data_IF_377816186950
#
_entry.id   IF_377816186950
#
_cell.length_a   1.000
_cell.length_b   1.000
_cell.length_c   1.000
_cell.angle_alpha   90.00
_cell.angle_beta   90.00
_cell.angle_gamma   90.00
#
_symmetry.space_group_name_H-M   'P 1'
#
loop_
_entity.id
_entity.type
_entity.pdbx_description
1 polymer ?
#
# COMPACT_ATOMS: atom_id res chain seq x y z
N UNK A 1 -11.74 -31.56 -0.50
CA UNK A 1 -10.93 -30.97 0.49
C UNK A 1 -10.72 -29.48 0.09
N UNK A 2 -11.22 -28.98 0.69
CA UNK A 2 -11.09 -27.32 0.50
C UNK A 2 -9.49 -26.83 1.05
N UNK A 3 -9.22 -26.21 -0.32
CA UNK A 3 -7.62 -25.57 0.23
C UNK A 3 -7.55 -24.43 1.28
N UNK A 4 -7.10 -24.69 2.30
CA UNK A 4 -6.99 -23.78 3.43
C UNK A 4 -5.90 -22.88 3.32
N UNK A 5 -5.22 -22.75 2.47
CA UNK A 5 -4.20 -21.90 1.89
C UNK A 5 -4.80 -20.35 1.02
N UNK A 6 -5.62 -20.01 0.82
CA UNK A 6 -6.24 -19.28 -0.34
C UNK A 6 -7.54 -18.60 0.91
N UNK A 7 -7.83 -17.36 -0.25
CA UNK A 7 -9.06 -16.80 0.43
C UNK A 7 -9.29 -16.49 1.79
N UNK A 8 -11.07 -16.58 2.27
CA UNK A 8 -11.44 -17.18 3.41
C UNK A 8 -10.66 -18.18 4.27
N UNK A 9 -10.32 -18.79 4.06
CA UNK A 9 -9.42 -19.84 4.78
C UNK A 9 -8.32 -19.61 5.43
N UNK A 10 -7.86 -18.77 4.61
CA UNK A 10 -6.38 -18.22 4.75
C UNK A 10 -5.92 -17.32 5.88
N UNK A 11 -7.32 -16.78 5.91
CA UNK A 11 -7.66 -15.79 7.09
C UNK A 11 -8.59 -16.44 8.63
N UNK A 12 -8.63 -17.59 8.49
CA UNK A 12 -9.47 -18.24 9.61
C UNK A 12 -8.62 -19.07 10.01
N UNK A 13 -8.80 -19.67 11.34
CA UNK A 13 -8.51 -20.59 12.25
C UNK A 13 -7.25 -19.93 12.91
N UNK A 14 -6.66 -20.86 14.16
CA UNK A 14 -5.40 -20.57 14.63
C UNK A 14 -4.48 -19.94 13.97
N UNK A 15 -3.39 -19.09 14.79
CA UNK A 15 -1.93 -18.60 13.70
C UNK A 15 -0.79 -19.48 13.13
N UNK A 16 -0.33 -19.38 12.33
CA UNK A 16 0.50 -20.78 11.40
C UNK A 16 1.58 -19.86 11.77
N UNK A 17 2.48 -20.91 11.52
CA UNK A 17 4.10 -20.68 11.22
C UNK A 17 3.78 -19.73 10.06
N UNK A 18 5.07 -18.48 10.10
CA UNK A 18 5.29 -17.43 8.66
C UNK A 18 4.00 -16.72 8.87
N UNK A 19 2.87 -16.57 9.53
CA UNK A 19 2.06 -15.57 9.78
C UNK A 19 2.49 -14.15 9.72
N UNK A 20 2.07 -13.17 9.55
CA UNK A 20 1.75 -11.45 10.68
C UNK A 20 1.24 -11.49 11.63
N UNK A 21 1.33 -11.19 12.60
CA UNK A 21 0.41 -10.97 13.65
C UNK A 21 0.75 -9.34 14.24
N UNK A 22 -0.60 -8.81 14.89
CA UNK A 22 -0.05 -7.87 15.39
C UNK A 22 -0.15 -7.73 16.94
N UNK A 23 0.97 -7.30 17.57
CA UNK A 23 0.69 -7.82 18.50
C UNK A 23 0.04 -5.77 19.66
N UNK A 24 -1.07 -6.04 20.14
CA UNK A 24 -1.09 -4.75 20.76
C UNK A 24 -1.01 -4.56 22.39
N UNK A 25 -0.70 -3.80 22.82
CA UNK A 25 -0.26 -3.54 24.22
C UNK A 25 -1.23 -2.72 25.05
N UNK A 26 -1.18 -2.65 26.28
CA UNK A 26 -2.16 -2.37 26.96
C UNK A 26 -2.19 -0.76 26.80
N UNK A 27 -1.26 -0.50 26.52
CA UNK A 27 -1.23 1.35 25.73
C UNK A 27 -1.84 1.33 24.74
N UNK A 28 -2.09 0.06 23.50
CA UNK A 28 -2.76 0.43 22.54
C UNK A 28 -1.20 0.73 21.79
N UNK A 29 -0.31 0.04 21.98
CA UNK A 29 1.06 0.22 21.01
C UNK A 29 1.17 -0.98 19.84
N UNK A 30 1.04 -1.00 18.99
CA UNK A 30 0.84 -1.87 18.12
C UNK A 30 2.45 -2.16 17.06
N UNK A 31 2.78 -3.57 17.80
CA UNK A 31 3.57 -4.06 17.00
C UNK A 31 3.46 -5.23 15.99
N UNK A 32 4.10 -5.22 14.83
CA UNK A 32 3.57 -6.69 13.68
C UNK A 32 5.01 -7.19 13.39
N UNK A 33 4.67 -8.56 14.33
CA UNK A 33 5.64 -9.60 14.03
C UNK A 33 5.26 -11.05 12.95
N UNK A 34 6.29 -11.17 12.59
CA UNK A 34 6.21 -12.63 11.44
C UNK A 34 6.37 -13.94 12.56
N UNK A 35 5.46 -14.49 12.86
CA UNK A 35 6.06 -15.52 13.58
C UNK A 35 6.44 -16.86 12.95
N UNK A 36 7.35 -17.35 13.84
CA UNK A 36 8.84 -18.03 13.39
C UNK A 36 8.47 -19.17 14.25
N UNK A 37 8.50 -20.29 14.08
CA UNK A 37 9.04 -21.49 15.28
C UNK A 37 9.86 -21.37 15.85
N UNK A 38 10.63 -21.50 17.35
CA UNK A 38 11.64 -21.57 18.32
C UNK A 38 11.69 -20.06 17.80
N UNK A 39 11.71 -19.36 17.49
CA UNK A 39 12.01 -17.21 17.72
C UNK A 39 10.92 -17.07 18.67
N UNK A 40 11.07 -15.34 19.01
CA UNK A 40 10.47 -14.89 20.09
C UNK A 40 10.44 -13.64 19.58
N UNK A 41 9.92 -12.51 20.24
CA UNK A 41 9.69 -11.26 20.38
C UNK A 41 9.85 -10.55 21.20
N UNK A 42 11.01 -9.80 21.06
CA UNK A 42 12.15 -9.02 22.15
C UNK A 42 11.97 -8.09 22.39
N UNK A 43 11.53 -7.33 23.42
CA UNK A 43 11.19 -6.08 24.18
C UNK A 43 11.96 -5.44 25.00
N UNK A 44 12.33 -4.30 25.15
CA UNK A 44 12.60 -3.75 26.37
C UNK A 44 12.45 -4.42 27.42
N UNK A 45 10.72 -4.80 27.74
CA UNK A 45 9.89 -5.46 28.63
C UNK A 45 9.54 -6.45 28.33
N UNK A 46 10.68 -7.47 28.37
CA UNK A 46 10.71 -9.09 28.25
C UNK A 46 10.04 -9.79 26.57
N UNK A 47 10.50 -11.00 26.85
CA UNK A 47 10.12 -11.80 25.50
C UNK A 47 8.73 -12.59 25.49
N UNK A 48 8.46 -12.93 24.37
CA UNK A 48 7.05 -13.64 24.03
C UNK A 48 7.70 -14.38 23.00
N UNK A 49 7.69 -15.37 23.29
CA UNK A 49 7.66 -16.74 22.33
C UNK A 49 6.92 -16.88 21.63
N UNK A 50 7.06 -16.91 20.15
CA UNK A 50 6.29 -17.17 19.04
C UNK A 50 5.74 -18.69 19.01
N UNK A 51 5.82 -19.40 19.65
CA UNK A 51 5.46 -21.10 19.83
C UNK A 51 4.58 -20.94 20.96
N UNK A 52 4.27 -19.97 21.54
CA UNK A 52 3.16 -19.45 22.44
C UNK A 52 2.05 -18.92 21.81
N UNK A 53 2.17 -18.27 20.48
CA UNK A 53 1.25 -17.78 19.64
C UNK A 53 0.69 -18.95 18.43
N UNK A 54 1.86 -19.58 17.98
CA UNK A 54 1.11 -20.64 16.92
C UNK A 54 0.62 -21.69 17.43
N UNK A 55 -0.82 -21.58 16.64
CA UNK A 55 -2.05 -22.76 17.02
C UNK A 55 -2.73 -22.34 18.03
N UNK A 56 -2.91 -20.99 18.59
CA UNK A 56 -3.97 -20.31 19.16
C UNK A 56 -4.65 -19.61 18.30
N UNK A 57 -6.11 -19.15 18.42
CA UNK A 57 -7.25 -18.45 17.80
C UNK A 57 -6.56 -17.00 17.70
N UNK A 58 -7.28 -15.99 16.96
CA UNK A 58 -6.87 -14.84 16.38
C UNK A 58 -7.73 -14.32 17.75
N UNK A 59 -7.44 -12.84 18.05
CA UNK A 59 -7.94 -12.76 19.39
C UNK A 59 -7.58 -12.59 20.74
N UNK A 60 -6.36 -13.77 20.64
CA UNK A 60 -5.95 -14.26 22.13
C UNK A 60 -5.50 -13.56 23.00
N UNK A 61 -5.54 -13.46 24.31
CA UNK A 61 -4.73 -12.14 24.77
C UNK A 61 -3.31 -12.87 25.37
N UNK A 62 -2.01 -12.74 25.41
CA UNK A 62 -0.96 -13.47 25.44
C UNK A 62 0.11 -12.62 26.54
N UNK A 63 1.00 -13.14 27.60
CA UNK A 63 1.40 -12.45 28.49
C UNK A 63 3.05 -12.81 27.82
N UNK A 64 3.91 -11.75 27.67
CA UNK A 64 5.44 -12.14 27.97
C UNK A 64 5.73 -12.33 28.85
N UNK A 65 7.54 -13.00 29.11
CA UNK A 65 8.37 -13.50 29.86
C UNK A 65 7.76 -12.57 31.47
N UNK A 66 7.55 -11.33 31.10
CA UNK A 66 7.55 -10.58 33.05
C UNK A 66 6.02 -10.20 33.52
N UNK A 67 5.16 -10.38 32.10
CA UNK A 67 3.62 -10.39 32.31
C UNK A 67 3.00 -9.39 31.60
N UNK A 68 3.57 -8.68 30.93
CA UNK A 68 3.16 -7.75 30.07
C UNK A 68 2.20 -8.57 29.13
N UNK A 69 0.67 -7.97 28.71
CA UNK A 69 0.31 -8.53 27.90
C UNK A 69 -0.44 -8.12 26.56
N UNK A 70 -0.21 -8.79 25.61
CA UNK A 70 -0.58 -9.00 24.28
C UNK A 70 -1.44 -9.45 23.66
N UNK A 71 -2.82 -8.52 23.04
CA UNK A 71 -3.67 -9.18 22.05
C UNK A 71 -3.06 -9.27 20.73
N UNK A 72 -3.28 -10.62 20.18
CA UNK A 72 -2.78 -10.77 18.96
C UNK A 72 -3.71 -10.85 17.97
N UNK A 73 -3.67 -10.30 16.87
CA UNK A 73 -4.87 -10.23 15.86
C UNK A 73 -4.09 -10.18 14.60
N UNK A 74 -4.74 -10.69 13.70
CA UNK A 74 -3.62 -10.49 12.07
C UNK A 74 -4.13 -9.51 11.65
N UNK A 75 -2.99 -8.91 11.12
CA UNK A 75 -2.91 -7.18 10.52
C UNK A 75 -4.05 -7.41 9.11
N UNK A 76 -5.27 -6.05 9.79
CA UNK A 76 -6.07 -5.83 8.53
C UNK A 76 -4.95 -5.01 7.90
N UNK A 77 -5.55 -5.10 6.06
CA UNK A 77 -4.85 -4.25 5.17
C UNK A 77 -4.62 -3.32 5.26
N UNK A 78 -5.27 -2.17 6.01
CA UNK A 78 -4.58 -0.97 6.45
C UNK A 78 -3.22 -0.95 7.22
N UNK A 79 -3.17 -1.98 8.14
CA UNK A 79 -2.41 -2.39 9.18
C UNK A 79 -0.91 -2.51 8.50
N UNK A 80 -1.15 -3.80 7.44
CA UNK A 80 -0.39 -3.75 6.55
C UNK A 80 0.17 -3.06 5.80
N UNK A 81 -0.69 -2.65 5.14
CA UNK A 81 0.41 -1.39 4.00
C UNK A 81 0.92 -0.27 4.87
N UNK A 82 0.71 0.28 6.09
CA UNK A 82 1.43 1.02 7.17
C UNK A 82 2.57 0.27 7.86
N UNK A 83 2.81 -1.11 7.89
CA UNK A 83 4.07 -1.69 8.52
C UNK A 83 4.83 -2.69 7.56
N UNK A 84 4.22 -2.72 6.64
CA UNK A 84 5.32 -3.73 5.33
C UNK A 84 6.49 -3.00 5.18
N UNK A 85 7.50 -3.48 4.50
CA UNK A 85 8.78 -2.62 3.82
C UNK A 85 8.27 -1.80 2.74
N UNK A 86 8.90 -0.50 2.50
CA UNK A 86 8.71 0.22 1.58
C UNK A 86 10.14 1.08 1.45
N UNK A 87 10.22 1.50 0.66
CA UNK A 87 11.24 2.25 -0.49
C UNK A 87 10.80 3.65 -0.78
N UNK A 88 9.79 3.51 -1.10
CA UNK A 88 9.00 5.05 -1.70
C UNK A 88 7.60 5.49 -0.55
N UNK A 89 7.16 6.57 -0.82
CA UNK A 89 6.07 7.06 -0.09
C UNK A 89 5.08 6.28 -0.72
N UNK A 90 4.19 5.47 -0.05
CA UNK A 90 2.80 4.86 -0.88
C UNK A 90 1.48 5.47 -0.35
N UNK A 91 0.49 5.10 -1.56
CA UNK A 91 -0.92 5.37 -0.87
C UNK A 91 -1.14 5.34 0.30
N UNK A 92 -1.72 5.98 0.56
CA UNK A 92 -2.40 5.90 1.82
C UNK A 92 -3.60 4.88 2.51
N UNK A 93 -4.29 4.13 2.75
CA UNK A 93 -5.41 3.07 2.65
C UNK A 93 -6.33 4.06 2.74
N UNK A 94 -6.17 5.06 2.96
CA UNK A 94 -7.78 6.35 3.20
C UNK A 94 -7.70 6.60 1.39
N UNK A 95 -6.67 7.01 0.61
CA UNK A 95 -6.98 6.97 -0.56
C UNK A 95 -7.44 5.77 -1.31
N UNK A 96 -6.54 4.70 -1.57
CA UNK A 96 -6.70 3.29 -1.79
C UNK A 96 -7.94 3.16 -1.67
N UNK A 97 -8.97 3.24 -0.82
CA UNK A 97 -10.51 3.29 -0.36
C UNK A 97 -11.13 3.71 -1.30
N UNK A 98 -10.72 4.81 -1.08
CA UNK A 98 -11.38 6.07 -2.47
C UNK A 98 -11.32 5.38 -3.84
N UNK A 99 -9.89 5.59 -4.42
CA UNK A 99 -9.59 4.76 -5.97
C UNK A 99 -10.54 3.39 -6.20
N UNK A 100 -10.31 2.57 -5.02
CA UNK A 100 -11.23 1.14 -5.37
C UNK A 100 -12.41 1.70 -5.46
N UNK A 101 -13.30 2.84 -4.76
CA UNK A 101 -14.87 3.00 -4.41
C UNK A 101 -15.04 3.67 -5.56
N UNK A 102 -14.23 4.90 -5.69
CA UNK A 102 -14.91 5.92 -6.76
C UNK A 102 -14.39 5.75 -8.43
N UNK A 103 -13.33 4.60 -8.36
CA UNK A 103 -12.87 4.00 -9.54
C UNK A 103 -13.63 3.08 -9.65
N UNK A 104 -14.75 3.08 -8.87
CA UNK A 104 -15.35 1.04 -9.38
C UNK A 104 -15.05 0.21 -9.74
N UNK A 105 -13.81 -0.41 -9.35
CA UNK A 105 -13.01 -1.59 -9.44
C UNK A 105 -13.55 -2.98 -8.44
N UNK A 106 -14.16 -3.19 -9.71
CA UNK A 106 -14.87 -4.58 -9.28
C UNK A 106 -14.42 -5.78 -9.36
N UNK A 107 -14.88 -6.88 -8.90
CA UNK A 107 -14.33 -8.29 -8.87
C UNK A 107 -14.40 -8.77 -10.97
N UNK A 108 -13.26 -9.48 -11.25
CA UNK A 108 -13.26 -9.97 -12.55
C UNK A 108 -12.58 -8.61 -13.38
N UNK A 109 -12.76 -7.07 -13.07
CA UNK A 109 -12.23 -6.06 -13.47
C UNK A 109 -10.47 -6.30 -14.13
N UNK A 110 -10.23 -5.95 -15.43
CA UNK A 110 -9.20 -5.65 -15.87
C UNK A 110 -8.31 -4.46 -15.38
N UNK A 111 -7.45 -4.50 -14.90
CA UNK A 111 -6.98 -3.15 -14.16
C UNK A 111 -5.62 -2.80 -14.32
N UNK A 112 -5.00 -1.78 -15.08
CA UNK A 112 -3.99 -1.20 -15.11
C UNK A 112 -3.28 -0.29 -13.76
N UNK A 113 -2.25 -0.61 -13.54
CA UNK A 113 -1.41 0.35 -12.34
C UNK A 113 0.07 0.89 -12.90
N UNK A 114 0.18 2.34 -12.53
CA UNK A 114 1.38 2.31 -12.59
C UNK A 114 2.05 3.22 -11.64
N UNK A 115 3.31 3.01 -11.77
CA UNK A 115 4.05 3.84 -10.44
C UNK A 115 3.52 3.13 -9.10
N UNK A 116 4.02 1.24 -9.05
CA UNK A 116 3.74 0.50 -8.25
C UNK A 116 4.41 0.65 -6.87
N UNK A 117 5.78 1.30 -7.08
CA UNK A 117 6.38 1.65 -5.82
C UNK A 117 6.54 0.68 -5.01
N UNK A 118 6.06 0.20 -3.63
CA UNK A 118 5.85 -0.78 -2.78
C UNK A 118 4.96 -1.85 -2.58
N UNK A 119 4.32 -1.46 -3.71
CA UNK A 119 2.95 -2.28 -3.97
C UNK A 119 1.82 -1.93 -3.14
N UNK A 120 1.83 -1.05 -2.15
CA UNK A 120 0.30 -0.35 -1.58
C UNK A 120 -0.81 -0.96 -1.88
N UNK A 121 -0.97 0.24 -3.04
CA UNK A 121 -2.16 0.36 -4.05
C UNK A 121 -2.41 -1.07 -4.58
N UNK A 122 -1.44 -1.74 -5.24
CA UNK A 122 -1.22 -2.84 -5.67
C UNK A 122 -2.33 -4.03 -4.84
N UNK A 123 -2.35 -3.99 -3.56
CA UNK A 123 -2.82 -4.88 -2.78
C UNK A 123 -4.55 -4.74 -2.45
N UNK A 124 -4.34 -3.47 -2.55
CA UNK A 124 -6.04 -3.07 -2.88
C UNK A 124 -6.91 -3.32 -4.25
N UNK A 125 -5.72 -3.29 -5.19
CA UNK A 125 -6.42 -3.27 -6.47
C UNK A 125 -6.71 -5.19 -6.53
N UNK A 126 -5.40 -5.50 -6.26
CA UNK A 126 -6.16 -7.28 -6.13
C UNK A 126 -7.16 -7.85 -5.33
N UNK A 127 -7.28 -7.15 -4.16
CA UNK A 127 -8.53 -7.65 -3.47
C UNK A 127 -9.79 -7.60 -3.98
N UNK A 128 -9.73 -6.12 -4.60
CA UNK A 128 -10.92 -5.55 -5.28
C UNK A 128 -11.31 -6.30 -6.15
N UNK A 129 -10.31 -6.79 -7.56
CA UNK A 129 -10.53 -7.48 -8.44
C UNK A 129 -10.89 -8.93 -8.60
N UNK A 130 -10.17 -9.64 -6.93
CA UNK A 130 -10.01 -10.55 -7.02
C UNK A 130 -9.68 -11.75 -7.82
N UNK A 131 -9.72 -13.18 -7.87
CA UNK A 131 -9.25 -14.07 -8.57
C UNK A 131 -9.44 -14.64 -9.93
N UNK A 132 -10.32 -13.70 -10.08
CA UNK A 132 -10.83 -14.08 -11.76
C UNK A 132 -10.78 -12.96 -11.93
N UNK A 133 -10.15 -11.67 -11.81
CA UNK A 133 -9.71 -10.03 -12.21
C UNK A 133 -8.20 -10.17 -13.10
N UNK A 134 -7.57 -9.36 -13.22
CA UNK A 134 -6.15 -9.01 -13.47
C UNK A 134 -5.73 -7.95 -13.33
N UNK A 135 -4.91 -7.75 -12.66
CA UNK A 135 -4.15 -6.25 -12.23
C UNK A 135 -2.72 -6.34 -12.91
N UNK A 136 -2.53 -5.10 -14.39
CA UNK A 136 -1.22 -5.58 -14.95
C UNK A 136 -0.25 -4.08 -14.31
N UNK A 137 0.48 -4.04 -13.77
CA UNK A 137 1.15 -2.96 -12.96
C UNK A 137 2.46 -2.59 -13.80
N UNK A 138 3.13 -1.59 -13.62
CA UNK A 138 4.04 -0.89 -14.21
C UNK A 138 4.96 -0.29 -13.54
N UNK A 139 6.36 -0.51 -13.43
CA UNK A 139 7.24 0.34 -12.70
C UNK A 139 8.58 0.66 -13.26
N UNK A 140 9.08 1.46 -13.35
CA UNK A 140 10.35 2.05 -14.28
C UNK A 140 11.50 1.25 -13.10
N UNK A 141 11.35 1.44 -11.52
CA UNK A 141 12.85 1.04 -11.64
C UNK A 141 12.62 -0.90 -10.45
N UNK A 142 13.32 -1.60 -11.11
CA UNK A 142 13.14 -2.76 -10.40
C UNK A 142 13.76 -3.08 -9.11
N UNK A 143 14.13 -1.99 -8.41
CA UNK A 143 14.25 -2.13 -7.04
C UNK A 143 12.68 -1.78 -6.24
N UNK A 144 12.17 -1.36 -6.73
CA UNK A 144 10.78 -1.11 -6.08
C UNK A 144 10.09 -2.53 -6.80
N UNK A 145 10.00 -2.78 -7.66
CA UNK A 145 9.11 -3.55 -8.20
C UNK A 145 9.53 -4.93 -7.16
N UNK A 146 10.92 -5.08 -7.04
CA UNK A 146 10.92 -6.41 -6.48
C UNK A 146 10.48 -5.94 -4.70
N UNK A 147 10.30 -4.58 -4.07
CA UNK A 147 9.64 -4.52 -3.18
C UNK A 147 8.14 -4.76 -3.15
N UNK A 148 7.45 -4.75 -3.99
CA UNK A 148 6.44 -4.81 -4.17
C UNK A 148 5.72 -6.03 -4.33
N UNK A 149 6.74 -6.85 -5.31
CA UNK A 149 6.47 -8.89 -5.25
C UNK A 149 6.88 -9.27 -4.08
N UNK A 150 7.81 -8.46 -2.79
CA UNK A 150 8.18 -9.27 -1.74
C UNK A 150 6.61 -8.92 -0.68
N UNK A 151 6.11 -7.79 -0.63
CA UNK A 151 5.16 -7.23 0.11
C UNK A 151 3.48 -8.08 -0.62
N UNK A 152 3.45 -8.43 -2.13
CA UNK A 152 2.29 -9.00 -2.46
C UNK A 152 2.39 -10.36 -1.93
N UNK A 153 3.50 -10.60 -2.20
CA UNK A 153 4.01 -12.56 -1.87
C UNK A 153 3.55 -12.78 -0.42
N UNK A 154 4.39 -11.46 0.61
CA UNK A 154 3.98 -11.62 2.12
C UNK A 154 2.07 -11.93 2.42
N UNK A 155 1.73 -10.56 2.03
CA UNK A 155 0.39 -10.75 1.73
C UNK A 155 -0.80 -11.65 1.77
N UNK A 156 -0.39 -12.25 0.41
CA UNK A 156 -1.43 -13.61 -0.41
C UNK A 156 -0.86 -15.05 0.03
N UNK A 157 0.69 -14.90 0.61
CA UNK A 157 1.24 -16.17 1.04
C UNK A 157 1.67 -16.38 -0.07
N UNK A 158 1.27 -16.28 -1.34
CA UNK A 158 2.18 -16.73 -2.74
C UNK A 158 2.16 -15.68 -3.66
N UNK A 159 2.38 -15.95 -4.77
CA UNK A 159 2.60 -14.86 -5.83
C UNK A 159 1.13 -14.59 -6.27
N UNK A 160 0.38 -13.88 -6.76
CA UNK A 160 -0.79 -13.70 -7.16
C UNK A 160 -1.67 -13.87 -8.09
N UNK A 161 -2.37 -14.99 -8.60
CA UNK A 161 -2.57 -15.35 -9.97
C UNK A 161 -3.05 -14.21 -11.08
N UNK A 162 -3.98 -13.26 -10.31
CA UNK A 162 -4.29 -11.88 -10.92
C UNK A 162 -3.52 -10.97 -11.13
N UNK A 163 -2.01 -11.04 -10.74
CA UNK A 163 -0.92 -9.92 -11.06
C UNK A 163 0.44 -10.28 -11.82
N UNK A 164 0.16 -9.40 -12.91
CA UNK A 164 1.35 -9.22 -13.99
C UNK A 164 2.43 -7.68 -13.85
N UNK A 165 3.63 -7.50 -13.47
CA UNK A 165 4.68 -6.95 -13.13
C UNK A 165 5.25 -6.52 -14.27
N UNK A 166 4.95 -5.39 -15.36
CA UNK A 166 6.33 -5.53 -16.13
C UNK A 166 7.19 -4.10 -15.60
N UNK A 167 8.18 -4.32 -15.84
CA UNK A 167 9.17 -2.99 -15.58
C UNK A 167 9.75 -2.25 -16.89
N UNK A 168 8.75 -1.05 -16.76
CA UNK A 168 9.24 -0.10 -17.91
C UNK A 168 8.40 1.06 -17.50
N UNK A 169 8.06 1.60 -18.65
CA UNK A 169 7.38 2.87 -18.91
C UNK A 169 6.26 2.79 -19.72
N UNK A 170 5.01 2.99 -18.62
CA UNK A 170 3.72 2.23 -19.35
C UNK A 170 3.22 3.18 -20.45
N UNK A 171 3.79 4.20 -20.90
CA UNK A 171 3.60 5.08 -22.42
C UNK A 171 3.79 4.34 -23.39
N UNK A 172 5.08 4.01 -22.90
CA UNK A 172 5.86 2.86 -24.18
C UNK A 172 5.22 1.55 -24.24
N UNK A 173 5.08 0.83 -23.14
CA UNK A 173 4.62 -0.55 -22.61
C UNK A 173 3.36 -1.10 -22.64
N UNK A 174 2.65 0.30 -22.33
CA UNK A 174 1.21 -0.24 -22.15
C UNK A 174 0.35 -1.61 -23.80
N UNK A 175 0.29 -0.61 -24.61
CA UNK A 175 0.43 -0.98 -25.99
C UNK A 175 0.28 -2.23 -26.78
N UNK A 176 1.79 -2.81 -26.16
CA UNK A 176 2.48 -4.25 -26.46
C UNK A 176 1.69 -4.98 -25.48
N UNK A 177 1.32 -5.12 -24.25
CA UNK A 177 0.55 -5.70 -23.34
C UNK A 177 -0.27 -5.96 -23.26
N UNK A 178 -1.45 -4.34 -23.46
CA UNK A 178 -2.75 -4.65 -23.89
C UNK A 178 -3.72 -4.28 -24.80
N UNK A 179 -4.36 -4.84 -25.28
CA UNK A 179 -4.81 -4.85 -26.08
C UNK A 179 -6.16 -3.54 -26.52
N UNK A 180 -6.18 -2.72 -27.28
CA UNK A 180 -7.01 -1.56 -27.68
C UNK A 180 -8.29 -2.15 -26.76
N UNK A 181 -9.09 -0.95 -25.93
CA UNK A 181 -10.19 -0.90 -25.73
C UNK A 181 -10.64 -2.13 -24.74
N UNK A 182 -9.59 -3.16 -23.62
CA UNK A 182 -9.61 -4.12 -23.27
C UNK A 182 -9.57 -3.43 -21.37
N UNK A 183 -9.15 -2.91 -21.62
CA UNK A 183 -9.36 -2.15 -19.98
C UNK A 183 -9.84 -1.71 -19.12
N UNK A 184 -10.62 -2.24 -18.53
CA UNK A 184 -11.49 -1.30 -17.43
C UNK A 184 -11.46 0.04 -16.78
N UNK A 185 -9.95 -0.22 -16.14
CA UNK A 185 -9.75 0.60 -15.15
C UNK A 185 -8.02 1.21 -15.49
N UNK A 186 -7.57 1.93 -15.10
CA UNK A 186 -6.45 2.67 -14.73
C UNK A 186 -6.27 3.54 -14.11
N UNK A 187 -4.68 3.62 -13.19
CA UNK A 187 -4.86 3.96 -12.16
C UNK A 187 -3.24 4.50 -12.18
N UNK A 188 -2.89 5.77 -12.09
CA UNK A 188 -1.48 6.61 -12.44
C UNK A 188 -1.25 6.82 -11.06
N UNK A 189 -0.15 6.71 -10.65
CA UNK A 189 0.63 6.82 -9.35
C UNK A 189 2.35 6.94 -9.76
N UNK A 190 2.15 8.95 -10.54
CA UNK A 190 3.44 9.25 -10.97
C UNK A 190 3.56 10.46 -11.14
N UNK A 191 4.71 10.95 -11.59
CA UNK A 191 5.37 12.47 -11.48
C UNK A 191 4.14 12.94 -12.45
N UNK A 192 4.17 12.62 -14.18
CA UNK A 192 3.87 13.24 -15.17
C UNK A 192 2.32 12.35 -15.46
N UNK A 193 1.51 11.77 -15.31
CA UNK A 193 0.40 11.25 -16.13
C UNK A 193 -0.32 11.66 -16.88
N UNK A 194 0.04 12.95 -17.50
CA UNK A 194 -0.46 13.62 -18.34
C UNK A 194 0.36 12.76 -19.93
N UNK A 195 1.70 12.38 -19.21
CA UNK A 195 2.53 11.53 -20.44
C UNK A 195 1.83 10.23 -21.05
N UNK A 196 0.69 9.54 -20.18
CA UNK A 196 0.42 8.49 -20.25
C UNK A 196 -1.27 8.34 -20.86
N UNK A 197 -1.70 9.68 -21.07
CA UNK A 197 -2.87 9.81 -21.72
C UNK A 197 -3.36 9.07 -22.93
N UNK A 198 -2.55 9.36 -23.55
CA UNK A 198 -2.76 8.53 -25.43
C UNK A 198 -2.65 7.15 -25.62
N UNK A 199 -1.65 6.62 -24.42
CA UNK A 199 -1.51 4.80 -23.90
C UNK A 199 -2.80 4.65 -23.32
N UNK A 200 -3.67 5.34 -22.20
CA UNK A 200 -4.61 5.43 -21.42
C UNK A 200 -6.06 5.50 -22.27
N UNK A 201 -6.27 6.38 -23.15
CA UNK A 201 -7.10 6.34 -23.95
C UNK A 201 -7.48 4.96 -25.14
N UNK A 202 -6.20 4.56 -25.72
CA UNK A 202 -6.22 3.55 -26.42
C UNK A 202 -6.22 2.31 -25.74
N UNK A 203 -5.80 2.30 -24.74
CA UNK A 203 -6.33 0.50 -23.98
C UNK A 203 -7.72 0.67 -22.93
N UNK A 204 -7.63 1.80 -22.96
CA UNK A 204 -9.52 1.79 -22.18
C UNK A 204 -10.33 1.53 -22.53
N UNK A 205 -11.85 0.43 -22.38
CA UNK A 205 -12.74 0.53 -23.11
C UNK A 205 -13.62 1.52 -22.96
N UNK A 206 -14.43 2.12 -24.12
CA UNK A 206 -15.31 2.77 -23.88
C UNK A 206 -16.27 2.95 -22.28
N UNK A 207 -15.96 4.27 -21.36
CA UNK A 207 -16.50 3.78 -20.69
C UNK A 207 -15.37 3.30 -19.10
N UNK A 208 -14.72 3.55 -20.06
CA UNK A 208 -13.49 2.82 -18.94
C UNK A 208 -12.91 3.80 -18.00
N UNK A 209 -12.48 3.76 -17.08
CA UNK A 209 -12.34 5.16 -15.82
C UNK A 209 -10.89 4.62 -15.59
N UNK A 210 -10.09 6.35 -15.45
CA UNK A 210 -8.61 6.32 -15.42
C UNK A 210 -8.47 7.38 -14.08
N UNK A 211 -7.39 7.20 -13.48
CA UNK A 211 -7.46 7.93 -12.28
C UNK A 211 -6.17 7.85 -11.84
N UNK A 212 -5.98 9.24 -11.16
CA UNK A 212 -4.37 9.76 -10.81
C UNK A 212 -4.37 10.26 -9.99
N UNK A 213 -3.24 9.83 -9.20
CA UNK A 213 -3.30 9.89 -7.85
C UNK A 213 -1.79 11.14 -8.38
N UNK A 214 -2.14 12.39 -7.55
CA UNK A 214 -1.32 13.53 -7.75
C UNK A 214 -1.05 14.33 -6.84
N UNK A 215 0.47 14.41 -6.51
CA UNK A 215 1.01 15.57 -4.81
C UNK A 215 0.76 16.56 -5.08
N UNK A 216 0.91 17.41 -5.96
CA UNK A 216 0.76 19.34 -6.16
C UNK A 216 -0.73 19.59 -6.75
N UNK A 217 -0.49 20.57 -6.23
CA UNK A 217 -1.83 21.80 -6.82
C UNK A 217 -1.87 22.12 -8.33
N UNK A 218 -0.51 22.04 -8.93
CA UNK A 218 -0.01 22.46 -10.05
C UNK A 218 0.49 21.75 -10.81
N UNK A 219 0.54 20.01 -10.41
CA UNK A 219 0.37 19.00 -10.98
C UNK A 219 -1.13 18.23 -11.76
N UNK A 220 -2.29 18.92 -10.20
CA UNK A 220 -3.64 18.35 -10.68
C UNK A 220 -4.01 19.19 -11.88
N UNK A 221 -3.67 20.13 -11.82
CA UNK A 221 -4.00 22.10 -13.04
C UNK A 221 -3.57 21.23 -14.06
N UNK A 222 -2.37 20.79 -14.30
CA UNK A 222 -1.78 20.47 -15.66
C UNK A 222 -2.74 18.74 -15.94
N UNK A 223 -2.77 18.18 -15.07
CA UNK A 223 -3.88 17.00 -15.54
C UNK A 223 -4.65 16.74 -16.16
N UNK A 224 -5.61 17.70 -15.36
CA UNK A 224 -6.79 18.62 -15.77
C UNK A 224 -6.99 19.40 -17.07
N UNK A 225 -6.27 19.80 -17.11
CA UNK A 225 -6.32 20.70 -18.54
C UNK A 225 -5.79 19.57 -19.65
N UNK A 226 -4.75 18.72 -19.62
CA UNK A 226 -4.35 17.42 -20.43
C UNK A 226 -5.27 16.80 -21.18
N UNK A 227 -6.22 16.18 -19.73
CA UNK A 227 -7.71 15.23 -19.93
C UNK A 227 -8.20 16.35 -20.68
N UNK A 228 -8.24 17.48 -20.87
CA UNK A 228 -9.56 18.56 -21.36
C UNK A 228 -9.34 18.61 -22.96
N UNK A 229 -7.74 19.07 -22.99
CA UNK A 229 -6.95 19.32 -24.46
C UNK A 229 -7.47 17.87 -25.02
N UNK A 230 -6.96 16.40 -24.63
CA UNK A 230 -6.99 15.40 -25.49
C UNK A 230 -8.77 14.84 -25.87
N UNK A 231 -9.61 15.65 -25.18
CA UNK A 231 -10.96 15.75 -25.55
C UNK A 231 -11.37 13.77 -25.67
N UNK A 232 -10.61 12.86 -25.64
CA UNK A 232 -11.47 11.83 -25.46
C UNK A 232 -11.84 11.17 -24.27
N UNK A 233 -11.52 11.97 -23.67
CA UNK A 233 -12.15 11.74 -21.82
C UNK A 233 -13.21 12.47 -21.31
N UNK A 234 -14.44 12.26 -20.87
CA UNK A 234 -15.31 12.66 -20.06
C UNK A 234 -14.31 14.23 -19.05
N UNK A 235 -15.22 15.65 -18.14
CA UNK A 235 -14.59 16.22 -17.82
C UNK A 235 -14.04 15.93 -16.42
N UNK A 236 -12.90 15.78 -15.98
CA UNK A 236 -12.11 15.58 -15.36
C UNK A 236 -13.21 15.93 -13.57
N UNK A 237 -13.26 15.21 -12.81
CA UNK A 237 -13.71 15.33 -11.20
C UNK A 237 -12.34 15.46 -9.90
N UNK A 238 -11.76 15.81 -9.43
CA UNK A 238 -10.98 15.74 -8.31
C UNK A 238 -11.59 16.50 -7.09
N UNK A 239 -10.84 15.46 -6.06
CA UNK A 239 -10.88 15.64 -4.92
C UNK A 239 -9.76 15.13 -3.73
N UNK A 240 -9.76 15.50 -2.41
CA UNK A 240 -8.79 15.00 -1.62
C UNK A 240 -9.59 14.43 -0.71
N UNK A 241 -9.06 13.31 0.24
CA UNK A 241 -9.98 12.87 1.46
C UNK A 241 -8.40 13.23 2.83
N UNK A 242 -9.44 13.50 3.66
CA UNK A 242 -8.93 13.43 5.54
C UNK A 242 -9.41 12.51 6.46
N UNK A 243 -8.20 12.10 7.09
CA UNK A 243 -8.86 11.14 7.50
C UNK A 243 -9.07 11.25 9.24
N UNK A 244 -9.46 11.90 10.00
CA UNK A 244 -9.59 11.89 11.35
C UNK A 244 -10.11 11.27 12.68
N UNK A 245 -9.34 10.28 13.44
CA UNK A 245 -9.66 9.65 14.84
C UNK A 245 -10.21 11.01 15.26
N UNK A 246 -10.79 9.89 16.74
CA UNK A 246 -11.58 10.35 17.38
C UNK A 246 -11.58 9.60 18.59
N UNK A 247 -11.33 10.20 19.95
CA UNK A 247 -11.02 9.72 21.36
C UNK A 247 -12.04 9.55 21.71
N UNK A 248 -12.81 8.56 22.21
CA UNK A 248 -14.08 8.14 23.11
C UNK A 248 -13.71 7.36 23.81
N UNK A 249 -14.09 7.70 25.14
CA UNK A 249 -13.83 7.30 26.72
C UNK A 249 -15.06 7.95 27.38
N UNK A 250 -16.05 7.32 27.95
CA UNK A 250 -17.10 7.81 28.38
C UNK A 250 -17.87 8.77 27.78
N UNK A 251 -17.97 9.48 28.75
CA UNK A 251 -18.27 11.20 28.05
C UNK A 251 -17.47 12.15 27.87
N UNK A 252 -15.85 11.45 27.68
CA UNK A 252 -15.06 12.20 26.85
C UNK A 252 -14.58 12.05 25.26
N UNK A 253 -15.47 12.61 24.96
CA UNK A 253 -15.80 12.78 23.07
C UNK A 253 -14.95 13.83 22.91
N UNK A 254 -13.92 13.64 21.76
CA UNK A 254 -13.04 14.11 21.24
C UNK A 254 -12.40 13.96 20.03
N UNK A 255 -11.95 14.80 19.08
CA UNK A 255 -11.61 14.62 18.18
C UNK A 255 -9.89 14.47 18.30
N UNK A 256 -9.01 13.45 17.57
CA UNK A 256 -7.40 13.06 18.05
C UNK A 256 -7.17 14.23 17.24
N UNK A 257 -5.67 15.21 18.45
CA UNK A 257 -5.10 16.32 17.86
C UNK A 257 -4.18 15.89 16.23
N UNK A 258 -3.95 14.51 15.94
CA UNK A 258 -3.15 14.58 14.81
C UNK A 258 -4.39 13.46 13.91
N UNK A 259 -4.19 14.02 12.33
CA UNK A 259 -4.88 13.06 11.53
C UNK A 259 -4.12 13.37 10.37
N UNK A 260 -4.51 11.92 9.45
CA UNK A 260 -4.07 11.96 8.00
C UNK A 260 -4.55 13.25 7.22
N UNK A 261 -3.94 14.13 6.89
CA UNK A 261 -4.25 15.09 6.29
C UNK A 261 -4.41 15.09 4.92
N UNK A 262 -3.75 16.06 4.35
CA UNK A 262 -3.57 16.33 2.82
C UNK A 262 -1.89 15.16 2.43
N UNK A 263 -2.21 13.94 1.44
CA UNK A 263 -1.87 12.78 0.92
C UNK A 263 -1.09 13.34 -0.39
N UNK A 264 -2.25 13.59 -1.20
CA UNK A 264 -2.48 14.16 -2.28
C UNK A 264 -3.41 14.20 -2.64
N UNK A 265 -3.91 14.50 -4.18
CA UNK A 265 -5.35 15.04 -4.84
C UNK A 265 -5.57 13.41 -5.83
N UNK A 266 -6.74 13.02 -5.92
CA UNK A 266 -7.28 12.27 -6.94
C UNK A 266 -8.10 12.91 -7.90
N UNK A 267 -7.75 12.93 -8.97
CA UNK A 267 -8.29 13.23 -10.73
C UNK A 267 -9.13 12.40 -10.88
N UNK A 268 -10.07 11.97 -11.70
CA UNK A 268 -11.09 10.78 -12.27
C UNK A 268 -11.58 11.73 -13.52
N UNK A 269 -11.44 10.95 -14.21
CA UNK A 269 -12.29 10.88 -16.00
C UNK A 269 -12.35 9.66 -16.50
N UNK A 270 -13.60 9.54 -17.31
CA UNK A 270 -13.95 8.07 -18.11
C UNK A 270 -13.44 8.39 -19.57
N UNK A 271 -13.37 7.44 -20.30
CA UNK A 271 -12.95 7.24 -21.69
C UNK A 271 -14.64 7.37 -22.21
N UNK A 272 -14.55 8.17 -23.57
CA UNK A 272 -15.95 8.67 -23.86
C UNK A 272 -15.56 7.59 -24.80
N UNK A 273 -16.61 7.18 -26.09
CA UNK A 273 -16.84 6.07 -27.21
C UNK A 273 -15.96 7.19 -28.31
N UNK A 274 -15.10 6.02 -29.33
CA UNK A 274 -14.66 6.71 -30.60
C UNK A 274 -15.82 7.49 -31.42
N UNK A 275 -15.44 8.61 -31.63
CA UNK A 275 -15.78 9.91 -32.18
C UNK A 275 -16.86 10.99 -31.66
N UNK A 276 -17.22 10.64 -30.14
CA UNK A 276 -17.98 11.12 -29.61
C UNK A 276 -17.45 12.72 -28.99
N UNK A 277 -17.75 13.28 -28.86
CA UNK A 277 -17.14 14.69 -28.34
C UNK A 277 -17.59 14.85 -26.80
N UNK A 278 -16.44 15.37 -26.60
CA UNK A 278 -16.79 15.81 -24.76
C UNK A 278 -17.95 16.88 -24.54
N UNK A 279 -18.76 16.74 -23.69
CA UNK A 279 -19.91 17.82 -23.51
C UNK A 279 -19.24 19.00 -22.27
N UNK A 280 -18.57 19.88 -22.40
CA UNK A 280 -18.34 20.52 -21.46
C UNK A 280 -19.04 21.40 -21.05
N UNK A 281 -18.99 21.85 -19.21
CA UNK A 281 -19.43 22.22 -18.67
C UNK A 281 -20.00 23.79 -18.96
N UNK A 282 -20.94 24.37 -18.79
CA UNK A 282 -21.44 25.63 -19.09
C UNK A 282 -20.45 26.06 -17.76
N UNK A 283 -19.34 26.73 -17.86
CA UNK A 283 -18.52 27.05 -16.20
C UNK A 283 -18.70 28.59 -17.04
N UNK A 284 -18.58 29.33 -16.09
CA UNK A 284 -18.12 30.69 -16.49
C UNK A 284 -16.64 30.91 -16.87
N UNK A 285 -16.42 31.28 -17.98
CA UNK A 285 -14.78 31.63 -18.01
C UNK A 285 -14.13 32.29 -16.95
N UNK A 286 -13.72 31.48 -16.70
CA UNK A 286 -12.14 31.94 -15.74
C UNK A 286 -11.27 32.32 -16.86
N UNK A 287 -10.70 33.52 -16.84
CA UNK A 287 -9.94 34.28 -17.84
C UNK A 287 -8.95 34.15 -16.89
N UNK A 288 -7.78 32.55 -16.71
CA UNK A 288 -6.41 32.54 -16.79
C UNK A 288 -5.75 32.29 -17.70
N UNK A 289 -4.90 33.63 -18.38
CA UNK A 289 -4.03 33.13 -19.21
C UNK A 289 -2.71 33.08 -18.50
N UNK A 290 -2.23 31.39 -18.94
CA UNK A 290 -1.68 30.94 -18.18
C UNK A 290 0.15 32.08 -18.68
N UNK A 291 1.04 32.19 -17.66
CA UNK A 291 2.63 32.82 -17.84
C UNK A 291 3.27 31.56 -18.39
N UNK A 292 4.39 32.26 -18.84
CA UNK A 292 6.15 31.13 -19.31
C UNK A 292 5.98 30.42 -17.38
N UNK A 293 5.66 30.90 -16.52
CA UNK A 293 6.25 30.54 -15.02
C UNK A 293 5.26 30.33 -14.44
N UNK A 294 3.93 29.78 -14.92
CA UNK A 294 2.88 28.98 -14.72
C UNK A 294 3.26 27.21 -15.43
N UNK A 295 3.31 27.55 -16.73
CA UNK A 295 3.88 26.50 -17.72
C UNK A 295 5.20 25.21 -17.10
N UNK A 296 6.34 26.46 -16.56
CA UNK A 296 7.19 26.33 -15.75
C UNK A 296 7.38 25.02 -14.57
N UNK A 297 6.42 26.03 -13.77
CA UNK A 297 5.91 24.60 -12.50
C UNK A 297 5.07 23.86 -12.90
N UNK A 298 4.69 23.62 -13.89
CA UNK A 298 3.80 22.26 -14.27
C UNK A 298 4.72 21.08 -14.71
N UNK A 299 6.56 21.75 -14.92
CA UNK A 299 7.13 20.56 -15.21
C UNK A 299 7.63 19.88 -14.29
N UNK A 300 7.74 18.46 -14.52
CA UNK A 300 8.23 17.71 -13.81
C UNK A 300 9.78 17.59 -12.83
N UNK A 301 9.91 17.34 -12.16
CA UNK A 301 11.04 17.47 -11.47
C UNK A 301 11.16 19.80 -10.64
N UNK A 302 10.65 19.85 -11.00
CA UNK A 302 10.41 20.84 -10.19
C UNK A 302 10.31 21.11 -8.50
N UNK A 303 9.30 20.26 -8.29
CA UNK A 303 9.36 19.77 -7.06
C UNK A 303 9.59 18.54 -6.54
N UNK A 304 11.28 18.82 -6.50
CA UNK A 304 12.17 17.69 -6.35
C UNK A 304 11.76 16.42 -5.13
N UNK A 305 11.75 15.44 -5.51
CA UNK A 305 11.35 14.18 -5.00
C UNK A 305 12.82 14.13 -4.31
N UNK A 306 12.80 13.71 -3.13
CA UNK A 306 13.34 13.33 -2.41
C UNK A 306 14.55 12.02 -2.62
N UNK A 307 15.26 11.96 -3.12
CA UNK A 307 16.25 10.53 -3.73
C UNK A 307 15.97 9.26 -2.30
N UNK A 308 15.54 8.13 -2.68
CA UNK A 308 16.06 7.32 -1.56
C UNK A 308 17.65 7.24 -1.66
N UNK A 309 17.84 6.60 -0.82
CA UNK A 309 19.76 6.03 -1.25
C UNK A 309 19.54 4.49 -1.47
N UNK A 310 20.17 4.25 -2.23
CA UNK A 310 20.49 3.00 -2.94
C UNK A 310 20.66 1.74 -2.20
N UNK A 311 21.62 2.42 -0.88
CA UNK A 311 21.28 2.05 0.42
C UNK A 311 20.30 1.50 0.61
N UNK A 312 19.72 1.74 1.38
CA UNK A 312 18.23 2.03 1.98
C UNK A 312 17.34 1.27 0.95
N UNK A 313 16.90 1.35 -0.24
CA UNK A 313 16.26 0.37 -1.25
C UNK A 313 16.77 -0.95 -1.14
N UNK A 314 17.96 -1.15 -1.41
CA UNK A 314 18.76 -2.63 -1.30
C UNK A 314 18.34 -3.10 -0.03
N UNK A 315 18.19 -2.52 1.13
CA UNK A 315 18.03 -2.80 2.59
C UNK A 315 16.65 -3.67 2.35
N UNK A 316 15.81 -2.55 1.68
CA UNK A 316 14.55 -3.00 1.89
C UNK A 316 14.26 -3.82 1.14
N UNK A 317 14.53 -3.85 0.23
CA UNK A 317 14.08 -5.26 -0.95
C UNK A 317 14.85 -6.43 -0.14
N UNK A 318 16.07 -6.70 0.26
CA UNK A 318 16.34 -7.72 0.99
C UNK A 318 15.54 -7.96 1.73
N UNK A 319 15.46 -7.13 2.46
CA UNK A 319 14.08 -7.75 3.62
C UNK A 319 12.45 -8.16 3.19
N UNK A 320 12.22 -7.14 2.30
CA UNK A 320 10.77 -7.95 1.68
C UNK A 320 11.00 -8.98 1.35
N UNK A 321 11.77 -9.52 0.25
CA UNK A 321 12.55 -10.97 -0.42
C UNK A 321 12.78 -11.92 0.70
N UNK A 322 13.20 -11.96 2.07
CA UNK A 322 13.43 -12.38 2.80
C UNK A 322 12.13 -12.86 3.87
N UNK A 323 11.15 -11.84 3.95
CA UNK A 323 9.60 -11.88 4.64
C UNK A 323 8.95 -13.22 3.31
N UNK A 324 8.60 -12.63 1.81
CA UNK A 324 8.47 -13.49 1.48
C UNK A 324 8.65 -14.84 1.26
N UNK A 325 9.62 -15.09 1.31
CA UNK A 325 11.01 -16.36 1.15
C UNK A 325 10.10 -17.32 2.17
N UNK A 326 9.99 -16.67 3.67
CA UNK A 326 9.76 -17.34 4.88
C UNK A 326 8.51 -17.38 4.99
N UNK A 327 7.00 -16.89 4.32
CA UNK A 327 6.13 -16.72 3.88
C UNK A 327 5.57 -18.18 2.86
N UNK A 328 6.27 -18.10 2.20
CA UNK A 328 6.65 -19.32 1.01
C UNK A 328 6.78 -20.59 1.58
N UNK A 329 8.06 -20.73 2.38
CA UNK A 329 8.31 -22.03 2.83
C UNK A 329 7.19 -22.25 4.06
N UNK A 330 6.60 -21.66 5.11
CA UNK A 330 5.94 -21.58 6.03
C UNK A 330 4.97 -22.69 5.59
N UNK A 331 4.37 -21.90 4.25
CA UNK A 331 3.16 -22.66 3.44
C UNK A 331 3.43 -23.47 3.36
N UNK A 332 4.16 -23.98 2.58
CA UNK A 332 4.97 -25.55 2.24
C UNK A 332 4.92 -26.40 3.00
N UNK A 333 5.61 -25.97 4.05
CA UNK A 333 5.87 -26.71 5.28
C UNK A 333 4.41 -27.12 6.04
N UNK A 334 3.57 -26.08 5.67
CA UNK A 334 1.87 -26.60 6.55
C UNK A 334 0.91 -27.45 5.44
N UNK A 335 1.92 -27.90 4.49
CA UNK A 335 1.18 -28.77 3.65
C UNK A 335 0.56 -30.35 4.39
N UNK A 336 -0.88 -31.00 3.51
CA UNK A 336 -1.30 -31.71 4.25
C UNK A 336 -0.95 -33.08 5.24
N UNK A 337 0.66 -33.32 5.07
CA UNK A 337 1.05 -34.34 5.55
C UNK A 337 2.29 -34.57 7.04
N UNK A 338 2.24 -33.20 7.43
CA UNK A 338 2.80 -33.02 8.59
C UNK A 338 2.40 -33.36 10.04
N UNK A 339 1.44 -34.65 9.85
CA UNK A 339 0.83 -35.10 10.93
C UNK A 339 1.60 -36.67 11.11
N UNK A 340 2.41 -36.89 12.50
CA UNK A 340 2.97 -38.27 12.43
C UNK A 340 4.40 -38.29 12.41
N UNK A 341 5.33 -37.91 12.93
CA UNK A 341 6.41 -38.39 13.57
C UNK A 341 7.04 -37.95 14.96
N UNK A 342 7.09 -39.22 15.63
CA UNK A 342 7.65 -39.31 17.12
C UNK A 342 8.97 -38.35 17.31
N UNK A 343 8.89 -37.91 18.61
CA UNK A 343 10.07 -37.74 19.32
C UNK A 343 10.98 -38.46 19.59
N UNK A 344 11.90 -37.90 19.42
CA UNK A 344 13.76 -38.63 19.51
C UNK A 344 14.14 -37.61 19.70
N UNK A 345 14.56 -37.26 21.52
CA UNK A 345 15.69 -36.48 21.61
C UNK A 345 17.06 -36.27 21.43
N UNK A 346 17.81 -35.53 21.23
CA UNK A 346 19.87 -35.79 22.23
C UNK A 346 19.73 -34.45 21.50
N UNK A 347 20.21 -33.17 22.49
CA UNK A 347 21.51 -33.00 23.24
C UNK A 347 22.60 -32.70 22.04
N UNK A 348 22.85 -31.11 22.00
CA UNK A 348 24.21 -30.78 22.07
C UNK A 348 24.73 -29.49 21.04
N UNK A 349 24.76 -28.28 22.06
CA UNK A 349 26.08 -27.57 22.02
C UNK A 349 25.90 -26.12 21.22
N UNK A 350 25.65 -25.31 21.83
CA UNK A 350 26.99 -23.66 21.59
C UNK A 350 26.65 -22.75 20.58
N UNK A 351 26.40 -21.94 21.44
CA UNK A 351 26.46 -20.25 21.26
C UNK A 351 27.67 -20.02 19.79
N UNK A 352 26.98 -18.92 19.42
CA UNK A 352 27.37 -17.54 19.09
C UNK A 352 26.28 -16.32 18.77
N UNK A 353 26.07 -15.73 19.28
CA UNK A 353 24.85 -14.10 19.07
C UNK A 353 25.85 -13.76 18.59
N UNK A 354 24.95 -12.96 17.54
CA UNK A 354 25.63 -11.67 17.01
C UNK A 354 24.78 -10.26 17.38
N UNK A 355 25.74 -9.52 18.09
CA UNK A 355 25.16 -8.32 18.70
C UNK A 355 24.25 -7.26 17.81
N UNK A 356 23.06 -7.28 18.29
CA UNK A 356 22.09 -6.38 18.14
C UNK A 356 23.07 -4.89 18.01
N UNK A 357 23.17 -4.06 16.98
CA UNK A 357 23.28 -2.70 17.05
C UNK A 357 21.84 -1.75 16.85
N UNK A 358 21.50 -1.56 17.96
CA UNK A 358 20.26 -0.40 17.97
C UNK A 358 20.83 0.83 16.65
N UNK A 359 20.12 0.95 15.88
CA UNK A 359 19.94 2.30 14.95
C UNK A 359 18.73 3.05 15.18
N UNK A 360 18.71 4.18 15.28
CA UNK A 360 18.27 5.24 15.61
C UNK A 360 16.78 5.33 15.01
N UNK A 361 15.27 5.42 15.42
CA UNK A 361 14.55 5.70 15.35
C UNK A 361 14.69 7.06 15.79
N UNK A 362 14.58 7.93 14.53
CA UNK A 362 14.53 9.70 14.68
C UNK A 362 13.04 10.10 15.14
N UNK A 363 13.46 10.37 16.44
CA UNK A 363 12.88 11.22 17.49
C UNK A 363 12.68 12.19 17.29
N UNK A 364 11.35 12.86 16.48
CA UNK A 364 11.04 14.05 16.70
C UNK A 364 10.85 14.88 18.05
N UNK A 365 11.80 15.46 18.29
CA UNK A 365 11.66 16.19 20.24
C UNK A 365 10.44 17.30 20.24
N UNK A 366 10.22 17.20 21.59
CA UNK A 366 9.57 18.12 21.41
C UNK A 366 9.75 19.45 21.00
N UNK A 367 8.61 19.97 20.53
CA UNK A 367 8.75 21.53 20.54
C UNK A 367 8.43 22.52 21.69
N UNK A 368 9.36 23.11 22.61
CA UNK A 368 8.64 23.53 23.18
C UNK A 368 7.82 24.73 23.45
N UNK A 369 6.83 25.14 23.39
CA UNK A 369 5.55 26.07 23.76
C UNK A 369 6.38 27.66 24.74
N UNK A 370 6.67 28.55 24.05
CA UNK A 370 7.36 29.53 23.90
C UNK A 370 6.01 30.47 24.37
N UNK A 371 5.69 31.27 25.57
CA UNK A 371 4.32 31.93 25.92
C UNK A 371 5.00 33.28 25.52
N UNK A 372 3.99 34.40 24.44
CA UNK A 372 4.01 34.96 23.93
C UNK A 372 2.77 35.62 25.06
N UNK A 373 2.78 37.23 25.64
CA UNK A 373 1.71 37.82 26.46
C UNK A 373 0.09 38.01 25.63
N UNK A 374 -0.26 38.14 26.24
CA UNK A 374 -2.11 38.20 25.84
C UNK A 374 -1.76 39.84 25.62
N UNK A 375 -2.36 40.55 24.59
CA UNK A 375 -3.13 41.83 24.98
C UNK A 375 -4.33 41.84 25.74
N UNK A 376 -4.84 42.75 26.11
CA UNK A 376 -6.00 42.92 27.11
C UNK A 376 -6.40 43.94 25.77
N UNK A 377 -7.63 43.77 25.64
CA UNK A 377 -9.02 45.11 25.63
C UNK A 377 -10.23 44.32 24.52
#
# INVERSE_FOLDING_TARGET
>A
MTDTTTGAAARRGPFRDGERVQLTDEKGRMNTVTLTAGQAFHTHRGVLEHDDLIGRDEGTVIANSIGHRYQALRPLLKDFVLSMPRGAAVIYPKDAAQIVTMGDIFPGARVVEAGVGSGALTLSLLRAVGDAGHVHSFELRPEFADVARGNVTTMFGADHPAWELTIGDLATELGAHEAPGTVDRIVLDMLAPWECLDAAATALAPGGVLVAYIATVTQLSRVAEAVRDDGRFTEPDSWETMLRGWHVEGLAVRPDHRMVAHTAFLLMTRRLADGSERLAPRRRASKTDYTEEDLNAWTPGAVGERPVSDKRLRKVGRDATRIAERARDARAASGPDAGSTDRGSTDGGRDTEPEAREDDAAGHGPVTDAAGPSPTN
#
